data_IF_027400306315
#
_entry.id   IF_027400306315
#
_cell.length_a   1.000
_cell.length_b   1.000
_cell.length_c   1.000
_cell.angle_alpha   90.00
_cell.angle_beta   90.00
_cell.angle_gamma   90.00
#
_symmetry.space_group_name_H-M   'P 1'
#
loop_
_entity.id
_entity.type
_entity.pdbx_description
1 polymer ?
#
# COMPACT_ATOMS: atom_id res chain seq x y z
N UNK A 1 43.96 -1.79 -32.75
CA UNK A 1 43.61 -0.39 -32.87
C UNK A 1 41.94 -0.12 -33.92
N UNK A 2 42.34 -0.62 -34.43
CA UNK A 2 40.34 -0.54 -35.19
C UNK A 2 39.51 -1.13 -34.72
N UNK A 3 39.91 -2.12 -33.35
CA UNK A 3 38.65 -2.96 -32.60
C UNK A 3 38.20 -1.82 -31.50
N UNK A 4 39.38 -0.69 -30.88
CA UNK A 4 38.81 -0.54 -30.06
C UNK A 4 37.82 0.92 -30.23
N UNK A 5 38.09 1.36 -31.35
CA UNK A 5 36.77 2.62 -31.97
C UNK A 5 35.33 2.05 -32.47
N UNK A 6 35.28 0.52 -32.72
CA UNK A 6 34.28 0.03 -33.10
C UNK A 6 33.57 -0.21 -31.56
N UNK A 7 34.29 -0.86 -30.06
CA UNK A 7 33.55 -0.98 -29.06
C UNK A 7 32.85 0.84 -28.57
N UNK A 8 33.75 1.78 -28.54
CA UNK A 8 33.68 3.18 -28.15
C UNK A 8 32.19 3.45 -28.81
N UNK A 9 31.91 3.13 -30.03
CA UNK A 9 30.72 3.60 -30.91
C UNK A 9 29.40 2.88 -30.92
N UNK A 10 29.63 1.34 -30.26
CA UNK A 10 28.46 0.61 -29.78
C UNK A 10 28.26 0.60 -28.10
N UNK A 11 29.17 0.88 -27.30
CA UNK A 11 28.88 1.87 -25.91
C UNK A 11 28.07 2.94 -25.68
N UNK A 12 28.23 4.00 -26.73
CA UNK A 12 28.10 5.03 -26.64
C UNK A 12 26.71 5.12 -27.20
N UNK A 13 26.35 4.38 -28.37
CA UNK A 13 25.23 4.25 -28.93
C UNK A 13 23.79 3.24 -27.94
N UNK A 14 24.67 2.39 -27.38
CA UNK A 14 23.75 1.67 -26.38
C UNK A 14 23.56 2.17 -25.06
N UNK A 15 24.17 3.30 -24.31
CA UNK A 15 24.19 4.20 -23.19
C UNK A 15 23.17 5.24 -23.75
N UNK A 16 22.62 5.64 -25.39
CA UNK A 16 21.87 6.76 -25.18
C UNK A 16 20.03 6.60 -25.16
N UNK A 17 20.14 5.03 -25.86
CA UNK A 17 18.74 4.34 -25.73
C UNK A 17 18.25 4.04 -24.39
N UNK A 18 19.21 3.68 -23.18
CA UNK A 18 18.72 3.65 -21.84
C UNK A 18 18.13 4.76 -21.09
N UNK A 19 19.11 6.15 -21.69
CA UNK A 19 19.05 7.51 -21.13
C UNK A 19 17.19 8.43 -22.08
N UNK A 20 16.97 7.43 -23.40
CA UNK A 20 15.48 7.97 -23.93
C UNK A 20 14.85 7.18 -24.32
N UNK A 21 14.54 5.99 -23.71
CA UNK A 21 13.80 5.16 -23.49
C UNK A 21 12.73 5.96 -22.61
N UNK A 22 11.41 6.48 -23.08
CA UNK A 22 10.38 6.59 -22.78
C UNK A 22 9.94 6.16 -21.40
N UNK A 23 10.19 6.74 -20.15
CA UNK A 23 9.06 6.15 -18.50
C UNK A 23 7.99 6.61 -19.52
N UNK A 24 7.82 5.13 -19.76
CA UNK A 24 5.99 4.42 -19.35
C UNK A 24 5.09 4.87 -18.20
N UNK A 25 5.66 6.65 -18.08
CA UNK A 25 4.83 7.30 -17.21
C UNK A 25 3.08 7.25 -17.69
N UNK A 26 2.51 6.16 -17.50
CA UNK A 26 1.31 5.35 -17.51
C UNK A 26 1.07 6.81 -16.78
N UNK A 27 0.35 8.07 -17.35
CA UNK A 27 -0.74 8.39 -17.27
C UNK A 27 -1.72 8.22 -16.34
N UNK A 28 -2.07 7.58 -15.17
CA UNK A 28 -2.50 7.13 -14.00
C UNK A 28 -3.51 8.62 -14.46
N UNK A 29 -4.52 8.61 -14.76
CA UNK A 29 -5.41 10.27 -14.66
C UNK A 29 -6.30 8.86 -13.72
N UNK A 30 -6.15 9.73 -12.19
CA UNK A 30 -6.95 8.99 -11.18
C UNK A 30 -8.37 9.20 -11.52
N UNK A 31 -8.84 8.74 -11.08
CA UNK A 31 -10.54 8.86 -11.26
C UNK A 31 -10.97 10.35 -10.10
N UNK A 32 -11.89 10.85 -10.38
CA UNK A 32 -12.68 11.87 -8.84
C UNK A 32 -12.69 10.73 -7.78
N UNK A 33 -12.89 9.34 -8.11
CA UNK A 33 -13.32 9.38 -6.69
C UNK A 33 -11.64 8.11 -6.38
N UNK A 34 -11.22 7.83 -6.65
CA UNK A 34 -9.66 7.66 -6.25
C UNK A 34 -8.94 8.44 -6.28
N UNK A 35 -8.93 9.77 -6.65
CA UNK A 35 -8.48 11.23 -5.64
C UNK A 35 -9.06 11.64 -4.36
N UNK A 36 -10.31 11.68 -4.24
CA UNK A 36 -11.30 11.77 -2.95
C UNK A 36 -10.48 10.72 -1.76
N UNK A 37 -10.91 9.21 -2.19
CA UNK A 37 -10.07 8.46 -1.77
C UNK A 37 -8.35 8.41 -0.74
N UNK A 38 -7.37 9.00 -1.43
CA UNK A 38 -5.90 9.65 -1.27
C UNK A 38 -6.24 10.19 -0.32
N UNK A 39 -7.02 11.33 -0.52
CA UNK A 39 -7.33 13.02 0.23
C UNK A 39 -8.12 12.68 1.72
N UNK A 40 -8.50 11.50 1.73
CA UNK A 40 -9.40 11.52 2.98
C UNK A 40 -8.66 10.76 3.55
N UNK A 41 -7.77 9.46 2.99
CA UNK A 41 -7.10 8.37 3.66
C UNK A 41 -5.57 9.15 4.34
N UNK A 42 -5.11 10.18 3.65
CA UNK A 42 -3.63 10.98 4.03
C UNK A 42 -4.29 11.95 5.33
N UNK A 43 -5.82 12.27 5.10
CA UNK A 43 -6.38 13.26 6.56
C UNK A 43 -6.46 12.21 7.58
N UNK A 44 -6.88 11.04 7.26
CA UNK A 44 -7.11 10.28 8.61
C UNK A 44 -6.00 9.53 9.41
N UNK A 45 -5.27 9.13 8.34
CA UNK A 45 -3.52 8.67 8.69
C UNK A 45 -3.49 9.24 9.54
N UNK A 46 -3.01 10.43 9.20
CA UNK A 46 -2.40 12.07 9.84
C UNK A 46 -3.44 12.18 11.15
N UNK A 47 -4.54 11.97 10.90
CA UNK A 47 -5.31 12.07 12.70
C UNK A 47 -4.70 10.57 13.93
N UNK A 48 -4.37 9.34 12.93
CA UNK A 48 -3.88 8.23 13.27
C UNK A 48 -2.53 8.41 14.23
N UNK A 49 -1.92 8.73 13.01
CA UNK A 49 -0.55 9.43 13.87
C UNK A 49 -0.71 9.80 14.72
N UNK A 50 -1.41 11.04 15.03
CA UNK A 50 -1.40 12.08 15.88
C UNK A 50 -2.00 11.74 17.34
N UNK A 51 -2.96 10.53 17.04
CA UNK A 51 -3.83 10.08 17.87
C UNK A 51 -2.60 9.49 19.10
N UNK A 52 -1.78 8.94 18.76
CA UNK A 52 -0.17 7.97 19.06
C UNK A 52 1.13 8.92 19.34
N UNK A 53 1.14 9.84 18.66
CA UNK A 53 2.29 10.94 18.06
C UNK A 53 2.98 11.52 20.12
N UNK A 54 2.19 11.11 20.99
CA UNK A 54 2.62 11.76 22.27
C UNK A 54 2.67 10.20 23.23
N UNK A 55 2.57 9.00 22.48
CA UNK A 55 3.15 8.16 23.28
C UNK A 55 4.21 7.15 23.37
N UNK A 56 5.46 7.39 24.03
CA UNK A 56 6.73 6.29 23.85
C UNK A 56 6.34 5.06 24.63
N UNK A 57 6.53 4.18 23.53
CA UNK A 57 6.38 2.39 24.20
C UNK A 57 7.08 2.32 25.34
N UNK A 58 7.54 1.84 26.34
CA UNK A 58 8.21 1.27 27.09
C UNK A 58 8.56 -0.06 27.17
N UNK A 59 7.46 -1.23 26.90
CA UNK A 59 7.40 -2.74 26.75
C UNK A 59 7.01 -2.76 25.35
N UNK A 60 7.01 -4.13 25.18
CA UNK A 60 6.79 -4.32 23.87
C UNK A 60 5.33 -4.60 23.75
N UNK A 61 5.20 -4.67 24.34
CA UNK A 61 3.14 -5.05 24.03
C UNK A 61 2.78 -3.45 24.19
N UNK A 62 3.16 -2.83 24.43
CA UNK A 62 3.03 -1.52 24.60
C UNK A 62 2.84 -0.67 22.91
N UNK A 63 3.87 -1.43 22.39
CA UNK A 63 4.12 -0.84 20.97
C UNK A 63 2.85 -1.53 20.07
N UNK A 64 2.37 -2.66 20.52
CA UNK A 64 1.10 -3.36 19.68
C UNK A 64 -0.62 -2.54 20.15
N UNK A 65 -0.01 -2.49 21.40
CA UNK A 65 -1.48 -1.61 21.93
C UNK A 65 -1.47 -0.31 21.15
N UNK A 66 -0.11 0.81 20.88
CA UNK A 66 -0.08 1.69 19.94
C UNK A 66 -0.69 1.69 18.38
N UNK A 67 -0.09 0.14 18.40
CA UNK A 67 -0.33 0.08 17.11
C UNK A 67 -2.14 -0.56 16.39
N UNK A 68 -2.61 -1.09 17.83
CA UNK A 68 -4.03 -1.60 17.83
C UNK A 68 -4.58 -0.04 17.71
N UNK A 69 -4.98 1.11 18.28
CA UNK A 69 -5.03 2.32 18.46
C UNK A 69 -4.94 2.93 17.49
N UNK A 70 -3.67 3.27 16.84
CA UNK A 70 -3.61 4.04 15.78
C UNK A 70 -4.72 3.16 14.31
N UNK A 71 -4.61 1.87 14.27
CA UNK A 71 -5.33 1.19 13.69
C UNK A 71 -7.19 1.74 13.73
N UNK A 72 -7.45 1.72 14.82
CA UNK A 72 -8.97 1.73 14.99
C UNK A 72 -8.96 2.94 14.93
N UNK A 73 -8.16 4.21 15.43
CA UNK A 73 -8.78 5.47 15.09
C UNK A 73 -8.71 5.69 13.32
N UNK A 74 -8.36 5.21 12.60
CA UNK A 74 -7.99 5.00 11.21
C UNK A 74 -9.17 4.68 10.44
N UNK A 75 -9.63 3.34 10.79
CA UNK A 75 -10.54 2.71 10.76
C UNK A 75 -12.32 3.30 10.39
N UNK A 76 -12.28 3.73 12.37
CA UNK A 76 -12.55 4.90 12.43
C UNK A 76 -13.11 5.93 11.32
N UNK A 77 -12.11 6.78 11.35
CA UNK A 77 -12.23 7.83 9.87
C UNK A 77 -12.57 7.67 8.78
N UNK A 78 -12.48 6.72 8.63
CA UNK A 78 -12.69 6.25 7.23
C UNK A 78 -13.71 6.11 7.24
N UNK A 79 -14.49 5.33 8.01
CA UNK A 79 -16.28 4.54 8.24
C UNK A 79 -16.35 5.86 8.30
N UNK A 80 -16.93 6.46 9.09
CA UNK A 80 -17.18 8.30 8.90
C UNK A 80 -17.06 9.12 8.07
N UNK A 81 -16.40 8.62 6.91
CA UNK A 81 -16.53 9.35 5.81
C UNK A 81 -17.06 8.53 4.56
N UNK A 82 -17.74 6.89 4.65
CA UNK A 82 -18.22 6.64 4.13
C UNK A 82 -17.21 5.36 3.39
N UNK A 83 -16.40 5.19 3.88
CA UNK A 83 -15.64 4.27 3.13
C UNK A 83 -15.43 2.66 4.40
N UNK A 84 -15.89 1.48 3.70
CA UNK A 84 -15.35 -0.06 3.87
C UNK A 84 -14.65 -0.48 3.06
N UNK A 85 -13.89 -1.81 4.34
CA UNK A 85 -13.56 -2.78 3.48
C UNK A 85 -14.22 -3.75 2.33
N UNK A 86 -13.48 -3.59 1.27
CA UNK A 86 -13.85 -3.65 0.23
C UNK A 86 -13.87 -5.59 -0.20
N UNK A 87 -15.30 -5.55 -0.21
CA UNK A 87 -15.66 -7.49 -0.16
C UNK A 87 -14.76 -8.00 -1.81
N UNK A 88 -14.33 -7.42 -2.66
CA UNK A 88 -13.39 -7.76 -3.38
C UNK A 88 -12.16 -7.80 -3.31
N UNK A 89 -11.47 -6.83 -2.48
CA UNK A 89 -10.19 -7.03 -1.18
C UNK A 89 -10.36 -8.52 -1.01
N UNK A 90 -11.54 -8.97 0.30
CA UNK A 90 -11.40 -9.91 1.13
C UNK A 90 -11.22 -10.87 0.16
N UNK A 91 -11.82 -11.07 -0.99
CA UNK A 91 -11.60 -12.09 -1.78
C UNK A 91 -10.56 -12.42 -2.16
N UNK A 92 -9.89 -11.15 -2.74
CA UNK A 92 -8.21 -11.39 -3.29
C UNK A 92 -7.34 -11.76 -2.12
N UNK A 93 -7.95 -11.26 -0.94
CA UNK A 93 -6.87 -11.81 0.48
C UNK A 93 -7.18 -13.07 1.13
N UNK A 94 -8.13 -13.61 0.82
CA UNK A 94 -8.63 -15.07 1.37
C UNK A 94 -7.57 -16.31 0.67
N UNK A 95 -6.81 -16.67 -0.59
CA UNK A 95 -5.85 -17.34 -0.69
C UNK A 95 -4.42 -17.04 -0.45
N UNK A 96 -4.25 -15.90 -0.62
CA UNK A 96 -3.09 -14.95 0.08
C UNK A 96 -2.74 -15.80 1.60
N UNK A 97 -3.76 -14.86 2.46
CA UNK A 97 -4.13 -15.25 4.05
C UNK A 97 -3.98 -16.63 4.14
N UNK A 98 -4.38 -17.69 3.55
CA UNK A 98 -4.13 -19.04 3.71
C UNK A 98 -3.01 -19.78 3.42
N UNK A 99 -2.32 -18.96 2.41
CA UNK A 99 -0.93 -19.41 1.98
C UNK A 99 0.36 -18.90 3.45
N UNK A 100 -0.08 -17.54 3.48
CA UNK A 100 1.10 -17.52 5.02
C UNK A 100 0.28 -18.04 6.24
N UNK A 101 -0.84 -18.28 6.33
CA UNK A 101 -1.01 -19.00 7.73
C UNK A 101 -0.83 -20.59 8.03
N UNK A 102 -0.30 -21.17 6.44
CA UNK A 102 1.11 -21.90 6.49
C UNK A 102 2.42 -22.17 7.01
N UNK A 103 2.20 -21.07 5.99
CA UNK A 103 3.83 -20.63 5.85
C UNK A 103 4.43 -20.26 7.25
N UNK A 104 3.80 -19.55 7.93
CA UNK A 104 4.28 -18.29 8.91
C UNK A 104 3.61 -19.89 10.49
N UNK A 105 2.75 -20.65 10.46
CA UNK A 105 2.24 -21.35 11.02
C UNK A 105 1.37 -20.49 11.90
N UNK A 106 0.64 -19.41 11.76
CA UNK A 106 -0.82 -18.84 12.61
C UNK A 106 -1.56 -19.39 11.54
N UNK A 107 -2.83 -18.84 12.56
CA UNK A 107 -3.76 -18.58 12.30
C UNK A 107 -4.26 -17.95 11.03
N UNK A 108 -5.21 -18.69 10.87
CA UNK A 108 -5.94 -18.11 9.40
C UNK A 108 -6.42 -16.74 9.11
N UNK A 109 -6.98 -16.43 10.45
CA UNK A 109 -7.63 -14.90 11.11
C UNK A 109 -6.48 -14.04 11.31
N UNK A 110 -5.58 -14.68 11.63
CA UNK A 110 -4.27 -13.69 12.22
C UNK A 110 -3.73 -13.60 10.70
N UNK A 111 -3.34 -14.40 10.12
CA UNK A 111 -2.56 -14.12 8.13
C UNK A 111 -3.52 -13.00 8.27
N UNK A 112 -4.71 -13.16 8.00
CA UNK A 112 -5.83 -12.33 7.14
C UNK A 112 -5.73 -10.82 7.80
N UNK A 113 -5.79 -10.80 9.41
CA UNK A 113 -5.13 -9.35 10.22
C UNK A 113 -4.24 -8.84 9.83
N UNK A 114 -3.31 -9.63 10.11
CA UNK A 114 -1.56 -8.73 9.18
C UNK A 114 -2.00 -8.90 8.15
N UNK A 115 -2.45 -9.04 6.88
CA UNK A 115 -2.29 -8.62 5.51
C UNK A 115 -3.46 -7.04 5.49
N UNK A 116 -4.83 -7.52 6.36
CA UNK A 116 -5.64 -6.06 6.22
C UNK A 116 -5.02 -4.75 6.66
N UNK A 117 -3.76 -5.07 8.27
CA UNK A 117 -3.07 -3.87 8.61
C UNK A 117 -2.14 -3.55 6.90
N UNK A 118 -1.43 -4.61 6.34
CA UNK A 118 -0.84 -3.69 5.40
C UNK A 118 -1.31 -3.00 4.35
N UNK A 119 -2.42 -3.36 4.19
CA UNK A 119 -3.35 -2.38 3.13
C UNK A 119 -4.10 -1.83 3.05
N UNK A 120 -4.56 -1.49 4.37
CA UNK A 120 -5.52 -0.35 5.29
C UNK A 120 -4.49 0.88 4.76
N UNK A 121 -3.67 0.77 4.66
CA UNK A 121 -2.49 2.04 4.98
C UNK A 121 -2.28 2.64 3.51
N UNK A 122 -2.54 1.88 2.14
CA UNK A 122 -2.52 1.95 0.78
C UNK A 122 -3.67 2.82 0.27
N UNK A 123 -3.76 4.52 0.29
CA UNK A 123 -5.27 4.59 -0.57
C UNK A 123 -4.83 4.75 -2.20
N UNK A 124 -3.87 4.45 -2.75
CA UNK A 124 -3.27 4.41 -3.94
C UNK A 124 -3.53 3.33 -4.80
N UNK A 125 -4.91 3.19 -5.65
CA UNK A 125 -4.94 2.21 -6.03
C UNK A 125 -4.12 1.56 -7.20
N UNK A 126 -3.78 0.33 -7.05
CA UNK A 126 -2.78 -0.35 -7.62
C UNK A 126 -3.42 -1.23 -8.75
N UNK A 127 -3.06 -1.73 -9.98
CA UNK A 127 -3.52 -2.34 -10.92
C UNK A 127 -3.51 -3.62 -10.71
N UNK A 128 -3.05 -4.08 -10.13
CA UNK A 128 -2.27 -5.62 -9.59
C UNK A 128 -3.71 -6.53 -9.02
N UNK A 129 -4.30 -5.59 -8.20
CA UNK A 129 -5.10 -6.05 -6.85
C UNK A 129 -6.55 -4.96 -6.26
N UNK A 130 -7.41 -5.49 -5.90
CA UNK A 130 -8.57 -4.06 -5.52
C UNK A 130 -8.08 -3.72 -4.31
N UNK A 131 -8.60 -2.55 -4.31
CA UNK A 131 -7.97 -1.45 -3.19
C UNK A 131 -8.44 -1.96 -1.55
N UNK A 132 -8.72 -1.88 -0.78
CA UNK A 132 -9.16 -2.19 0.66
C UNK A 132 -10.33 -1.31 0.94
N UNK A 133 -10.25 -0.18 0.77
CA UNK A 133 -11.18 0.97 0.90
C UNK A 133 -12.12 0.88 -0.51
N UNK A 134 -13.49 0.54 -0.29
CA UNK A 134 -14.41 1.00 -1.07
C UNK A 134 -15.89 2.08 -0.36
N UNK A 135 -15.60 3.09 -1.37
CA UNK A 135 -17.23 3.53 -0.55
C UNK A 135 -18.00 3.05 -0.85
N UNK A 136 -18.76 3.04 0.43
CA UNK A 136 -20.18 2.35 1.03
C UNK A 136 -21.08 3.64 0.39
N UNK A 137 -22.43 3.31 -0.82
CA UNK A 137 -23.28 4.91 -0.76
C UNK A 137 -24.40 4.56 -0.06
#
# INVERSE_FOLDING_TARGET
>A
MKYLIAILVIAGAGGWWFFIAPDDSSNNTLTPAQALLIKIGDKCAGIAENAIANQTPIVEFQKLELLSKRTTVLTNCMHDNGYNPNPAWLKYAQPIAQASAIEDKISYDEALANFSRSEMQLFTPNKSHPIYWAKTN
#
